data_IF_774483728820
#
_entry.id   IF_774483728820
#
_cell.length_a   1.000
_cell.length_b   1.000
_cell.length_c   1.000
_cell.angle_alpha   90.00
_cell.angle_beta   90.00
_cell.angle_gamma   90.00
#
_symmetry.space_group_name_H-M   'P 1'
#
loop_
_entity.id
_entity.type
_entity.pdbx_description
1 polymer ?
#
# COMPACT_ATOMS: atom_id res chain seq x y z
N UNK A 1 12.01 24.15 13.85
CA UNK A 1 11.13 23.72 14.33
C UNK A 1 10.12 23.21 14.26
N UNK A 2 10.14 22.01 12.84
CA UNK A 2 8.71 21.87 12.21
C UNK A 2 9.64 20.29 11.75
N UNK A 3 10.46 19.47 12.95
CA UNK A 3 10.61 18.31 13.36
C UNK A 3 9.45 17.78 13.75
N UNK A 4 9.10 18.60 15.03
CA UNK A 4 8.74 18.05 16.12
C UNK A 4 7.17 17.47 15.34
N UNK A 5 6.26 17.60 14.77
CA UNK A 5 4.98 17.11 14.63
C UNK A 5 4.84 16.09 13.82
N UNK A 6 5.74 16.27 13.08
CA UNK A 6 5.76 14.97 11.84
C UNK A 6 6.34 13.60 12.95
N UNK A 7 7.47 13.96 13.58
CA UNK A 7 7.78 13.17 14.15
C UNK A 7 7.22 12.50 15.42
N UNK A 8 6.15 13.37 15.78
CA UNK A 8 5.30 12.56 16.97
C UNK A 8 3.57 11.47 16.16
N UNK A 9 3.47 11.79 14.87
CA UNK A 9 2.69 11.44 14.02
C UNK A 9 3.39 10.54 13.74
N UNK A 10 5.06 10.24 12.94
CA UNK A 10 5.33 9.08 12.75
C UNK A 10 6.14 7.76 13.41
N UNK A 11 6.20 8.54 15.17
CA UNK A 11 6.32 7.59 16.13
C UNK A 11 4.66 7.26 16.61
N UNK A 12 4.15 8.00 16.72
CA UNK A 12 2.41 7.30 16.78
C UNK A 12 1.97 5.98 15.98
N UNK A 13 2.16 6.12 14.72
CA UNK A 13 2.22 5.42 13.32
C UNK A 13 3.24 4.35 13.57
N UNK A 14 4.13 4.27 13.59
CA UNK A 14 5.20 3.17 14.22
C UNK A 14 4.68 2.61 15.63
N UNK A 15 4.68 3.11 16.83
CA UNK A 15 4.55 2.89 17.87
C UNK A 15 3.16 1.76 17.74
N UNK A 16 2.60 1.54 17.18
CA UNK A 16 1.42 0.95 16.72
C UNK A 16 1.58 -0.23 16.07
N UNK A 17 1.77 -0.21 15.03
CA UNK A 17 2.88 -1.81 14.42
C UNK A 17 3.27 -2.63 15.51
N UNK A 18 3.67 -1.84 16.77
CA UNK A 18 4.76 -2.40 18.00
C UNK A 18 4.55 -2.56 19.23
N UNK A 19 2.79 -3.02 19.16
CA UNK A 19 2.80 -3.63 20.25
C UNK A 19 4.17 -4.78 21.35
N UNK A 20 4.48 -5.42 20.20
CA UNK A 20 5.57 -6.53 19.63
C UNK A 20 6.92 -6.18 19.36
N UNK A 21 7.16 -5.41 18.58
CA UNK A 21 8.79 -4.68 18.21
C UNK A 21 9.01 -3.37 18.58
N UNK A 22 9.86 -2.80 19.70
CA UNK A 22 10.12 -1.54 19.87
C UNK A 22 10.89 -1.02 18.93
N UNK A 23 10.11 -0.23 17.70
CA UNK A 23 10.53 0.16 16.80
C UNK A 23 11.58 1.62 17.13
N UNK A 24 12.58 1.83 17.33
CA UNK A 24 13.89 2.83 17.68
C UNK A 24 13.58 3.83 16.19
N UNK A 25 13.44 4.75 16.13
CA UNK A 25 13.62 5.99 15.38
C UNK A 25 14.64 5.63 14.22
N UNK A 26 15.60 4.58 14.90
CA UNK A 26 17.05 4.07 13.92
C UNK A 26 16.86 3.04 13.07
N UNK A 27 15.66 1.91 13.99
CA UNK A 27 15.45 0.62 13.20
C UNK A 27 14.21 1.29 11.81
N UNK A 28 13.22 2.17 12.14
CA UNK A 28 12.35 2.94 11.34
C UNK A 28 13.32 3.19 10.50
N UNK A 29 13.63 3.92 10.55
CA UNK A 29 14.69 5.16 8.53
C UNK A 29 15.42 3.83 8.38
N UNK A 30 15.92 2.48 8.64
CA UNK A 30 16.21 1.26 8.56
C UNK A 30 15.61 0.66 7.82
N UNK A 31 14.06 0.34 8.17
CA UNK A 31 13.56 -0.22 7.21
C UNK A 31 12.91 0.32 6.00
N UNK A 32 12.63 1.37 6.49
CA UNK A 32 12.25 2.44 5.15
C UNK A 32 13.74 2.38 3.97
N UNK A 33 14.91 2.97 4.43
CA UNK A 33 15.56 2.78 3.53
C UNK A 33 15.69 1.19 2.71
N UNK A 34 15.43 -0.02 3.54
CA UNK A 34 15.21 -1.29 2.97
C UNK A 34 14.24 -1.38 2.12
N UNK A 35 13.04 -1.08 2.08
CA UNK A 35 11.81 -0.74 1.40
C UNK A 35 12.18 -0.08 -0.03
N UNK A 36 12.56 0.95 0.38
CA UNK A 36 13.21 1.66 -0.58
C UNK A 36 14.21 1.12 -2.06
N UNK A 37 15.23 0.72 -1.59
CA UNK A 37 16.03 -0.51 -1.69
C UNK A 37 15.63 -1.64 -2.39
N UNK A 38 14.64 -2.10 -2.00
CA UNK A 38 14.08 -3.20 -2.46
C UNK A 38 12.92 -3.34 -3.26
N UNK A 39 12.56 -1.40 -3.08
CA UNK A 39 11.41 -1.18 -4.63
C UNK A 39 12.33 -0.81 -5.65
N UNK A 40 13.53 -0.19 -5.95
CA UNK A 40 14.38 0.12 -6.80
C UNK A 40 14.78 -1.08 -7.38
N UNK A 41 15.07 -2.23 -6.83
CA UNK A 41 15.40 -3.71 -7.37
C UNK A 41 14.38 -4.16 -8.16
N UNK A 42 12.86 -4.09 -7.42
CA UNK A 42 11.83 -4.17 -8.11
C UNK A 42 11.55 -3.56 -8.90
N UNK A 43 11.72 -2.74 -9.38
CA UNK A 43 11.55 -1.72 -9.75
C UNK A 43 12.39 -1.88 -11.44
N UNK A 44 13.52 -2.13 -11.03
CA UNK A 44 14.56 -2.02 -12.25
C UNK A 44 14.41 -3.10 -13.46
N UNK A 45 13.55 -4.28 -13.96
CA UNK A 45 13.58 -4.80 -14.71
C UNK A 45 12.52 -4.08 -15.24
N UNK A 46 11.27 -3.36 -14.83
CA UNK A 46 10.21 -2.63 -15.43
C UNK A 46 10.98 -1.70 -16.40
N UNK A 47 11.88 -0.95 -15.71
CA UNK A 47 12.60 0.43 -16.31
C UNK A 47 13.01 0.09 -17.61
N UNK A 48 14.03 -1.06 -17.89
CA UNK A 48 14.74 -1.77 -18.79
C UNK A 48 14.08 -1.93 -19.79
N UNK A 49 12.80 -3.14 -19.76
CA UNK A 49 11.79 -3.15 -20.60
C UNK A 49 11.02 -1.85 -21.28
N UNK A 50 10.71 -1.43 -20.62
CA UNK A 50 10.20 -0.12 -20.61
C UNK A 50 11.17 0.93 -21.93
N UNK A 51 10.56 1.07 -22.91
CA UNK A 51 10.86 2.08 -24.47
C UNK A 51 9.84 2.36 -25.23
N UNK A 52 10.45 3.42 -25.40
CA UNK A 52 10.11 4.15 -26.17
C UNK A 52 10.17 4.39 -27.59
N UNK A 53 8.80 3.63 -28.10
CA UNK A 53 8.65 3.31 -29.96
C UNK A 53 8.08 4.38 -30.58
N UNK A 54 7.95 4.55 -31.62
CA UNK A 54 7.19 5.53 -32.64
C UNK A 54 6.38 4.35 -33.50
N UNK A 55 4.94 4.62 -33.49
CA UNK A 55 4.18 3.58 -34.22
C UNK A 55 3.16 4.69 -34.41
N UNK A 56 2.88 4.54 -36.03
CA UNK A 56 2.14 5.25 -36.82
C UNK A 56 2.22 7.18 -36.96
N UNK A 57 3.71 7.41 -36.63
CA UNK A 57 3.88 8.54 -36.01
C UNK A 57 3.56 9.18 -34.52
N UNK A 58 2.90 8.79 -33.90
CA UNK A 58 2.63 8.63 -32.30
C UNK A 58 4.09 7.96 -31.50
N UNK A 59 4.63 8.91 -30.51
CA UNK A 59 5.70 8.09 -29.84
C UNK A 59 4.89 7.43 -28.26
N UNK A 60 4.50 5.77 -28.28
CA UNK A 60 3.94 5.42 -27.15
C UNK A 60 5.21 4.22 -26.32
N UNK A 61 5.22 4.64 -25.12
CA UNK A 61 5.84 3.78 -24.13
C UNK A 61 5.31 2.61 -24.04
N UNK A 62 6.07 1.53 -24.47
CA UNK A 62 5.63 0.18 -24.14
C UNK A 62 6.20 -0.99 -23.65
N UNK A 63 6.41 -1.95 -23.31
CA UNK A 63 7.39 -3.18 -22.68
C UNK A 63 8.22 -4.23 -23.62
N UNK A 64 8.65 -3.41 -24.26
CA UNK A 64 9.58 -4.36 -25.42
C UNK A 64 10.47 -4.94 -25.12
N UNK A 65 11.29 -5.20 -23.91
CA UNK A 65 12.28 -5.18 -24.06
C UNK A 65 11.97 -6.94 -23.01
N UNK A 66 10.94 -7.13 -22.67
CA UNK A 66 10.87 -8.73 -22.13
C UNK A 66 11.23 -9.92 -23.08
N UNK A 67 11.34 -9.42 -24.52
CA UNK A 67 12.09 -10.58 -25.56
C UNK A 67 13.34 -11.17 -25.19
N UNK A 68 14.04 -9.57 -24.87
CA UNK A 68 15.60 -9.72 -24.56
C UNK A 68 15.78 -10.58 -23.41
N UNK A 69 15.03 -10.35 -22.22
CA UNK A 69 15.04 -10.97 -21.37
C UNK A 69 14.94 -12.51 -20.86
N UNK A 70 13.61 -13.11 -21.52
CA UNK A 70 13.23 -14.49 -22.38
C UNK A 70 14.75 -14.72 -22.59
N UNK A 71 14.87 -14.64 -24.38
CA UNK A 71 15.68 -15.32 -24.53
C UNK A 71 17.22 -15.17 -23.83
N UNK A 72 17.57 -14.21 -23.18
CA UNK A 72 18.66 -14.45 -21.40
C UNK A 72 18.45 -15.12 -20.52
N UNK A 73 17.60 -15.42 -19.97
CA UNK A 73 16.83 -16.10 -18.39
C UNK A 73 16.26 -17.22 -18.71
N UNK A 74 15.52 -17.76 -19.70
CA UNK A 74 14.60 -18.38 -20.16
C UNK A 74 13.10 -18.44 -20.67
N UNK A 75 11.98 -19.05 -21.36
CA UNK A 75 10.86 -18.90 -21.73
C UNK A 75 10.10 -18.43 -20.38
N UNK A 76 9.11 -17.76 -20.26
CA UNK A 76 8.23 -17.47 -18.80
C UNK A 76 9.01 -16.78 -17.90
N UNK A 77 9.81 -15.87 -18.25
CA UNK A 77 10.64 -15.07 -17.27
C UNK A 77 9.57 -13.98 -16.80
N UNK A 78 8.96 -13.52 -17.84
CA UNK A 78 7.55 -12.44 -17.50
C UNK A 78 6.94 -12.57 -16.64
N UNK A 79 6.41 -13.63 -16.88
CA UNK A 79 4.93 -14.45 -16.26
C UNK A 79 5.64 -14.87 -14.48
N UNK A 80 6.78 -15.54 -14.38
CA UNK A 80 7.46 -15.27 -13.28
C UNK A 80 7.59 -14.35 -12.57
N UNK A 81 8.22 -12.99 -13.14
CA UNK A 81 8.59 -11.94 -12.72
C UNK A 81 6.92 -11.04 -12.17
N UNK A 82 6.16 -11.26 -13.19
CA UNK A 82 5.05 -11.12 -12.18
C UNK A 82 4.42 -11.77 -11.64
N UNK A 83 4.33 -12.97 -11.01
CA UNK A 83 3.60 -13.38 -9.69
C UNK A 83 4.46 -13.07 -9.07
N UNK A 84 5.42 -13.18 -9.24
CA UNK A 84 6.58 -12.49 -7.63
C UNK A 84 6.37 -11.16 -7.59
N UNK A 85 6.28 -10.22 -8.34
CA UNK A 85 6.08 -8.74 -7.70
C UNK A 85 4.71 -9.11 -7.24
N UNK A 86 3.46 -9.77 -7.75
CA UNK A 86 2.21 -9.82 -6.91
C UNK A 86 1.94 -10.37 -5.76
N UNK A 87 3.29 -11.38 -5.66
CA UNK A 87 3.37 -12.31 -4.29
C UNK A 87 3.95 -11.60 -3.20
N UNK A 88 4.80 -10.89 -3.60
CA UNK A 88 5.35 -9.69 -2.64
C UNK A 88 4.90 -8.45 -1.98
N UNK A 89 4.20 -7.96 -3.13
CA UNK A 89 3.97 -6.65 -3.20
C UNK A 89 1.84 -6.66 -2.63
N UNK A 90 1.55 -7.74 -2.80
CA UNK A 90 0.02 -7.83 -2.66
C UNK A 90 -0.26 -8.75 -1.37
N UNK A 91 0.37 -10.31 -1.66
CA UNK A 91 -0.02 -11.35 -0.84
C UNK A 91 0.41 -10.80 0.70
N UNK A 92 2.14 -10.88 0.73
CA UNK A 92 2.61 -10.63 1.38
C UNK A 92 1.93 -9.62 2.68
N UNK A 93 2.14 -8.29 2.34
CA UNK A 93 1.40 -7.59 2.84
C UNK A 93 0.13 -7.79 3.57
N UNK A 94 -0.82 -8.20 2.97
CA UNK A 94 -2.62 -8.87 2.98
C UNK A 94 -2.32 -10.08 4.23
N UNK A 95 -1.40 -10.83 4.20
CA UNK A 95 -1.12 -12.06 5.47
C UNK A 95 -0.95 -11.14 6.40
N UNK A 96 -0.01 -10.89 6.51
CA UNK A 96 0.77 -10.35 7.58
C UNK A 96 -0.28 -9.08 8.30
N UNK A 97 -1.20 -8.47 7.33
CA UNK A 97 -2.31 -8.02 8.23
C UNK A 97 -3.24 -8.42 8.64
N UNK A 98 -3.58 -9.54 8.18
CA UNK A 98 -4.77 -10.67 8.63
C UNK A 98 -4.08 -11.35 9.61
N UNK A 99 -2.79 -12.20 9.79
CA UNK A 99 -2.33 -12.04 10.84
C UNK A 99 -2.13 -11.23 12.13
N UNK A 100 -1.71 -10.13 12.19
CA UNK A 100 -1.54 -9.18 12.94
C UNK A 100 -2.74 -8.77 13.50
N UNK A 101 -4.14 -8.60 12.86
CA UNK A 101 -5.27 -8.64 13.25
C UNK A 101 -5.86 -9.80 13.98
N UNK A 102 -5.91 -11.06 13.74
CA UNK A 102 -6.24 -11.94 14.38
C UNK A 102 -5.49 -11.94 15.53
N UNK A 103 -3.96 -11.81 15.68
CA UNK A 103 -3.85 -11.64 16.93
C UNK A 103 -4.05 -10.90 18.17
N UNK A 104 -4.29 -8.96 17.29
CA UNK A 104 -4.85 -8.22 18.19
C UNK A 104 -6.34 -9.11 18.86
N UNK A 105 -7.31 -9.94 17.64
CA UNK A 105 -8.54 -9.68 18.49
C UNK A 105 -8.16 -11.03 19.11
N UNK A 106 -7.79 -11.91 19.41
CA UNK A 106 -7.22 -12.94 20.08
C UNK A 106 -7.38 -12.47 21.37
N UNK A 107 -6.09 -12.13 21.35
CA UNK A 107 -5.35 -11.09 23.06
C UNK A 107 -6.16 -10.31 23.36
N UNK A 108 -6.98 -9.25 23.19
CA UNK A 108 -8.06 -8.63 23.11
C UNK A 108 -9.38 -9.66 23.47
N UNK A 109 -9.64 -10.58 23.18
CA UNK A 109 -10.74 -11.61 23.41
C UNK A 109 -10.31 -12.20 25.12
N UNK A 110 -9.16 -12.52 25.30
CA UNK A 110 -8.47 -13.41 26.24
C UNK A 110 -8.00 -12.24 27.92
N UNK A 111 -7.81 -10.74 27.18
CA UNK A 111 -7.65 -9.70 28.55
C UNK A 111 -9.02 -9.34 29.12
N UNK A 112 -10.41 -9.78 28.46
CA UNK A 112 -11.59 -9.64 28.73
C UNK A 112 -11.50 -10.46 30.05
N UNK A 113 -10.78 -11.64 30.14
CA UNK A 113 -11.36 -12.50 31.22
C UNK A 113 -10.57 -11.53 32.87
N UNK A 114 -11.43 -11.45 33.59
CA UNK A 114 -11.50 -10.58 34.95
C UNK A 114 -10.37 -10.79 35.80
N UNK A 115 -9.24 -9.86 35.87
CA UNK A 115 -8.33 -10.18 37.10
C UNK A 115 -7.51 -8.78 37.22
N UNK A 116 -7.58 -7.37 36.14
CA UNK A 116 -6.90 -6.94 36.39
C UNK A 116 -7.17 -5.33 36.79
N UNK A 117 -6.60 -5.10 38.01
CA UNK A 117 -6.81 -3.63 39.60
C UNK A 117 -7.31 -2.59 38.43
N UNK A 118 -8.52 -1.99 39.21
CA UNK A 118 -9.20 -0.61 38.47
C UNK A 118 -8.28 0.73 38.53
N UNK A 119 -7.65 1.02 38.92
CA UNK A 119 -6.47 2.39 38.30
C UNK A 119 -5.77 2.47 37.31
N UNK A 120 -5.45 1.16 36.85
CA UNK A 120 -4.24 0.94 35.22
C UNK A 120 -5.87 0.37 34.33
N UNK A 121 -6.76 0.32 34.69
CA UNK A 121 -7.84 0.42 33.54
C UNK A 121 -8.10 1.10 32.22
N UNK A 122 -8.35 2.30 33.13
CA UNK A 122 -8.59 3.48 32.28
C UNK A 122 -7.57 3.62 31.62
N UNK A 123 -5.92 4.40 31.66
CA UNK A 123 -5.31 4.33 30.97
C UNK A 123 -4.76 3.72 30.14
N UNK A 124 -5.00 2.36 30.24
CA UNK A 124 -4.55 1.24 29.09
C UNK A 124 -6.21 1.09 28.47
N UNK A 125 -7.10 1.33 28.86
CA UNK A 125 -8.26 1.21 28.09
C UNK A 125 -8.52 2.79 27.09
N UNK A 126 -7.94 3.56 27.48
CA UNK A 126 -8.18 4.65 26.51
C UNK A 126 -6.57 4.17 25.26
N UNK A 127 -5.24 3.81 25.81
CA UNK A 127 -4.92 3.75 24.96
C UNK A 127 -5.03 2.75 24.25
N UNK A 128 -5.77 1.57 24.56
CA UNK A 128 -6.81 0.27 23.96
C UNK A 128 -7.67 1.14 22.78
N UNK A 129 -8.44 2.29 22.82
CA UNK A 129 -9.45 2.48 21.61
C UNK A 129 -8.67 3.12 21.03
N UNK A 130 -7.37 4.30 21.14
CA UNK A 130 -6.53 4.80 20.27
C UNK A 130 -5.93 3.91 19.69
N UNK A 131 -5.76 2.82 20.18
CA UNK A 131 -4.65 1.80 19.09
C UNK A 131 -5.60 1.31 18.37
N UNK A 132 -7.01 0.90 18.69
CA UNK A 132 -7.99 0.44 18.04
C UNK A 132 -8.27 1.44 16.46
N UNK A 133 -8.63 2.46 16.62
CA UNK A 133 -9.04 3.25 16.28
C UNK A 133 -8.20 3.33 14.70
N UNK A 134 -7.05 3.29 15.26
CA UNK A 134 -5.78 3.54 14.04
C UNK A 134 -5.20 2.28 13.77
N UNK A 135 -5.62 1.47 14.07
CA UNK A 135 -5.77 -0.22 13.49
C UNK A 135 -6.80 -0.18 12.36
N UNK A 136 -8.10 0.45 12.44
CA UNK A 136 -9.19 0.55 11.93
C UNK A 136 -9.14 0.84 10.84
N UNK A 137 -8.14 2.56 10.64
CA UNK A 137 -7.86 3.25 9.90
C UNK A 137 -6.48 2.12 8.88
N UNK A 138 -5.61 1.50 9.53
CA UNK A 138 -4.58 0.77 8.13
C UNK A 138 -5.34 -0.29 7.79
N UNK A 139 -6.17 -0.89 8.37
CA UNK A 139 -7.41 -2.10 7.90
C UNK A 139 -8.38 -1.18 6.60
N UNK A 140 -8.75 0.45 6.82
CA UNK A 140 -9.35 0.65 5.89
C UNK A 140 -8.30 1.06 4.63
N UNK A 141 -7.43 1.66 4.65
CA UNK A 141 -6.51 2.21 3.78
C UNK A 141 -6.09 0.45 3.34
N UNK A 142 -6.05 -0.33 3.45
CA UNK A 142 -4.82 -1.78 2.95
C UNK A 142 -6.54 -2.48 2.11
N UNK A 143 -7.08 -2.56 2.98
CA UNK A 143 -8.41 -3.19 2.13
C UNK A 143 -8.63 -2.35 0.88
N UNK A 144 -9.06 -0.70 0.74
CA UNK A 144 -8.97 0.00 -0.60
C UNK A 144 -7.68 -0.54 -1.38
N UNK A 145 -6.76 -0.46 -0.97
CA UNK A 145 -5.50 -0.55 -1.92
C UNK A 145 -6.35 -1.87 -2.04
N UNK A 146 -6.21 -3.32 -1.72
CA UNK A 146 -6.35 -4.37 -2.08
C UNK A 146 -7.70 -4.62 -3.27
N UNK A 147 -8.62 -4.01 -3.00
CA UNK A 147 -9.46 -3.88 -4.00
C UNK A 147 -9.47 -3.07 -5.72
N UNK A 148 -8.74 -2.16 -4.92
CA UNK A 148 -8.17 -1.14 -5.92
C UNK A 148 -7.43 -1.70 -7.26
N UNK A 149 -6.11 -2.53 -6.81
CA UNK A 149 -5.55 -3.13 -7.37
C UNK A 149 -5.87 -4.55 -7.83
N UNK A 150 -6.94 -5.41 -7.19
CA UNK A 150 -8.20 -6.72 -7.51
C UNK A 150 -8.17 -6.81 -8.92
N UNK A 151 -8.40 -5.57 -9.91
CA UNK A 151 -8.79 -6.19 -11.18
C UNK A 151 -7.90 -5.49 -12.22
N UNK A 152 -6.99 -5.17 -11.59
CA UNK A 152 -4.90 -5.41 -12.53
C UNK A 152 -4.84 -6.96 -12.17
N UNK A 153 -4.34 -7.09 -11.39
CA UNK A 153 -3.65 -8.34 -10.76
C UNK A 153 -4.67 -10.38 -11.14
N UNK A 154 -6.15 -9.25 -11.37
CA UNK A 154 -6.78 -10.52 -12.17
C UNK A 154 -6.86 -10.60 -13.69
N UNK A 155 -6.47 -9.33 -14.10
CA UNK A 155 -6.37 -9.45 -15.80
C UNK A 155 -5.21 -9.95 -15.60
N UNK A 156 -4.04 -9.48 -15.34
CA UNK A 156 -2.88 -9.77 -15.36
C UNK A 156 -2.18 -11.18 -15.13
N UNK A 157 -2.37 -11.88 -13.87
CA UNK A 157 -2.14 -12.97 -13.23
C UNK A 157 -3.24 -14.12 -13.35
N UNK A 158 -4.00 -14.13 -14.07
CA UNK A 158 -5.06 -14.89 -13.80
C UNK A 158 -5.97 -15.03 -15.72
N UNK A 159 -6.24 -13.82 -15.91
CA UNK A 159 -7.10 -14.21 -17.11
C UNK A 159 -6.20 -13.99 -18.37
N UNK A 160 -4.87 -13.19 -18.55
CA UNK A 160 -3.77 -13.45 -19.50
C UNK A 160 -3.46 -14.87 -19.38
N UNK A 161 -2.93 -15.45 -18.50
CA UNK A 161 -2.35 -16.72 -18.51
C UNK A 161 -3.42 -17.52 -19.10
N UNK A 162 -4.66 -17.84 -18.57
CA UNK A 162 -5.80 -18.53 -19.11
C UNK A 162 -6.50 -18.41 -20.40
N UNK A 163 -6.74 -17.07 -20.69
CA UNK A 163 -6.52 -17.15 -22.31
C UNK A 163 -5.75 -15.90 -23.00
N UNK A 164 -4.98 -16.14 -23.23
CA UNK A 164 -4.18 -15.09 -24.07
C UNK A 164 -4.46 -14.82 -25.76
N UNK A 165 -5.76 -15.65 -26.22
CA UNK A 165 -6.59 -14.66 -27.17
C UNK A 165 -7.32 -13.62 -26.77
N UNK A 166 -7.45 -13.14 -25.33
CA UNK A 166 -8.11 -12.48 -24.83
C UNK A 166 -7.52 -10.67 -24.95
N UNK A 167 -6.31 -11.05 -25.90
CA UNK A 167 -5.33 -9.68 -26.20
C UNK A 167 -5.96 -9.34 -27.25
N UNK A 168 -6.15 -9.86 -28.54
CA UNK A 168 -6.99 -9.60 -29.66
C UNK A 168 -8.16 -8.90 -29.67
N UNK A 169 -8.54 -9.27 -28.46
CA UNK A 169 -10.13 -8.67 -28.52
C UNK A 169 -9.99 -7.14 -28.08
N UNK A 170 -10.73 -6.38 -29.67
CA UNK A 170 -11.13 -4.52 -29.20
C UNK A 170 -11.01 -3.83 -28.00
N UNK A 171 -11.60 -4.47 -27.29
CA UNK A 171 -11.82 -3.86 -25.74
C UNK A 171 -10.89 -3.59 -25.04
N UNK A 172 -10.06 -4.73 -24.93
CA UNK A 172 -9.20 -5.07 -23.80
C UNK A 172 -8.01 -4.05 -23.39
N UNK A 173 -7.57 -3.08 -24.53
CA UNK A 173 -7.13 -2.03 -24.14
C UNK A 173 -8.03 -0.58 -23.03
N UNK A 174 -9.35 -0.67 -23.75
CA UNK A 174 -10.03 0.00 -22.14
C UNK A 174 -10.47 -1.08 -21.30
N UNK A 175 -10.25 -2.07 -21.28
CA UNK A 175 -10.44 -2.54 -19.40
C UNK A 175 -8.91 -2.18 -18.84
N UNK A 176 -7.87 -2.44 -19.62
CA UNK A 176 -6.44 -2.27 -19.11
C UNK A 176 -6.44 -0.53 -18.45
N UNK A 177 -6.51 0.18 -18.86
CA UNK A 177 -6.67 1.26 -18.67
C UNK A 177 -7.39 1.54 -17.42
N UNK A 178 -8.67 1.05 -17.87
CA UNK A 178 -9.64 1.58 -16.40
C UNK A 178 -9.02 0.72 -15.46
N UNK A 179 -8.55 -0.42 -15.43
CA UNK A 179 -8.29 -1.56 -14.35
C UNK A 179 -6.89 -0.53 -13.89
N UNK A 180 -6.08 -0.50 -14.54
CA UNK A 180 -4.64 0.28 -14.17
C UNK A 180 -5.09 1.91 -13.49
N UNK A 181 -6.37 2.74 -13.97
CA UNK A 181 -6.53 3.96 -13.45
C UNK A 181 -7.47 3.55 -12.24
N UNK A 182 -7.94 2.32 -11.65
CA UNK A 182 -8.74 2.05 -10.68
C UNK A 182 -7.59 1.44 -9.64
N UNK A 183 -6.67 1.18 -10.09
CA UNK A 183 -5.18 0.61 -9.18
C UNK A 183 -4.83 1.86 -8.62
N UNK A 184 -4.48 3.25 -9.63
CA UNK A 184 -4.08 4.26 -9.62
C UNK A 184 -4.50 5.34 -8.11
N UNK A 185 -6.12 5.17 -8.39
CA UNK A 185 -6.80 5.88 -7.72
C UNK A 185 -6.65 5.42 -6.21
N UNK A 186 -5.79 4.22 -5.63
CA UNK A 186 -5.50 4.01 -4.19
C UNK A 186 -4.29 4.89 -3.64
N UNK A 187 -3.95 5.94 -4.31
CA UNK A 187 -3.16 6.90 -3.90
C UNK A 187 -4.25 8.44 -3.25
N UNK A 188 -5.37 8.35 -4.14
CA UNK A 188 -6.24 10.13 -3.65
C UNK A 188 -6.81 9.32 -2.22
N UNK A 189 -7.21 8.01 -2.24
CA UNK A 189 -7.46 7.45 -0.73
C UNK A 189 -6.71 7.61 0.47
N UNK A 190 -5.59 7.86 0.45
CA UNK A 190 -4.67 8.26 1.61
C UNK A 190 -4.84 9.56 2.21
N UNK A 191 -4.36 10.30 1.69
CA UNK A 191 -5.17 11.54 1.83
C UNK A 191 -6.66 11.92 2.87
N UNK A 192 -7.48 11.51 2.32
CA UNK A 192 -9.30 11.63 2.49
C UNK A 192 -9.80 10.43 3.82
N UNK A 193 -9.16 9.25 4.18
CA UNK A 193 -8.52 8.73 5.13
C UNK A 193 -7.67 9.60 6.23
N UNK A 194 -6.80 9.87 5.88
CA UNK A 194 -5.97 10.94 6.98
C UNK A 194 -7.02 12.08 7.87
N UNK A 195 -7.29 12.43 6.48
CA UNK A 195 -8.25 13.43 6.68
C UNK A 195 -9.95 13.64 7.90
N UNK A 196 -10.68 12.52 7.13
CA UNK A 196 -11.70 11.85 8.25
C UNK A 196 -11.63 11.51 9.54
N UNK A 197 -10.32 10.92 9.94
CA UNK A 197 -9.64 10.24 11.25
C UNK A 197 -9.15 10.82 12.23
N UNK A 198 -8.31 11.90 11.62
CA UNK A 198 -7.14 12.67 12.47
C UNK A 198 -7.85 14.17 12.22
N UNK A 199 -8.84 14.29 13.83
CA UNK A 199 -8.81 15.99 13.95
C UNK A 199 -7.80 17.26 13.87
N UNK A 200 -6.88 16.48 14.44
CA UNK A 200 -5.56 17.87 14.03
C UNK A 200 -5.12 17.57 12.65
N UNK A 201 -5.26 16.84 11.76
CA UNK A 201 -5.06 17.12 10.26
C UNK A 201 -5.81 18.07 10.01
N UNK A 202 -7.29 17.75 10.08
CA UNK A 202 -8.30 18.32 9.72
C UNK A 202 -8.27 20.37 9.99
N UNK A 203 -7.37 20.65 11.47
CA UNK A 203 -7.23 21.69 11.76
C UNK A 203 -6.36 22.27 10.34
N UNK A 204 -5.44 21.37 10.64
CA UNK A 204 -3.80 21.77 9.89
C UNK A 204 -4.26 22.18 8.26
N UNK A 205 -5.39 21.13 7.55
CA UNK A 205 -5.56 21.66 6.60
C UNK A 205 -6.43 22.96 6.24
N UNK A 206 -7.14 23.01 7.18
CA UNK A 206 -8.55 24.36 7.68
C UNK A 206 -7.29 25.84 7.71
N UNK A 207 -6.71 25.56 8.67
CA UNK A 207 -5.78 26.53 8.42
C UNK A 207 -4.39 26.73 7.30
N UNK A 208 -3.77 25.81 6.63
CA UNK A 208 -3.67 26.32 5.49
C UNK A 208 -4.57 26.38 4.39
N UNK A 209 -5.72 25.93 4.52
CA UNK A 209 -6.72 26.37 3.69
C UNK A 209 -7.61 28.53 3.72
N UNK A 210 -7.25 28.64 4.82
CA UNK A 210 -7.44 29.97 5.36
C UNK A 210 -6.31 31.02 4.64
N UNK A 211 -5.28 30.61 4.30
CA UNK A 211 -4.46 31.48 3.23
C UNK A 211 -4.46 30.90 2.26
N UNK A 212 -5.07 30.49 1.43
CA UNK A 212 -5.60 30.56 0.22
C UNK A 212 -6.85 31.91 -0.20
N UNK A 213 -6.57 32.43 -1.03
CA UNK A 213 -7.14 34.11 -1.44
C UNK A 213 -8.46 33.49 -2.06
N UNK A 214 -9.17 32.31 -2.25
CA UNK A 214 -10.11 31.95 -3.07
C UNK A 214 -10.99 30.84 -2.25
N UNK A 215 -10.83 30.95 -0.95
CA UNK A 215 -12.18 30.79 0.01
C UNK A 215 -12.34 31.71 0.96
N UNK A 216 -13.42 32.63 0.55
CA UNK A 216 -13.81 33.62 1.48
C UNK A 216 -15.44 32.50 1.68
#
# INVERSE_FOLDING_TARGET
>A
MQYSFSFDRFTAIMFLMSPWMRLTRRRALYLVAITWIFSLIMAAPLFYVNQIQRRDGVDTCEEYGWQYLESKFGDGITHTYGTVVFSLQYCLPLTVLIISYASIGVKMWNSRVPGVQPSTRCVVNERHESVKKMIRMVLLVSALYACCWLPQNLLINILLPLNPNIVSHPYILYFWWMANTIAMLHSIVNPFVYYTRNARFQEGICYFLRFLPCVK
#
